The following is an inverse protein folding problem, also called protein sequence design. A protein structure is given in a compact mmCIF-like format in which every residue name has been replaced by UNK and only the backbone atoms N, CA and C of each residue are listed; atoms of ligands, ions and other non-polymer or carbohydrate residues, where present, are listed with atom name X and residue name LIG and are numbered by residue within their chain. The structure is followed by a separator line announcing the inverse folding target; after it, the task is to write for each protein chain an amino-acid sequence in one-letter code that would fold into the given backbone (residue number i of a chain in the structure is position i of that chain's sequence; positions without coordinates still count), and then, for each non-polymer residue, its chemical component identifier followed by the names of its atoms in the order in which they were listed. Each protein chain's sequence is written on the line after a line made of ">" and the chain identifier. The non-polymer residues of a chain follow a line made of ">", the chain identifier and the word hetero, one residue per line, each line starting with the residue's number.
data_IF_835093040444
#
_entry.id   IF_835093040444
#
_cell.length_a   1.000
_cell.length_b   1.000
_cell.length_c   1.000
_cell.angle_alpha   90.00
_cell.angle_beta   90.00
_cell.angle_gamma   90.00
#
_symmetry.space_group_name_H-M   'P 1'
#
loop_
_entity.id
_entity.type
_entity.pdbx_description
1 polymer ?
#
# COMPACT_ATOMS: atom_id res chain seq x y z
N UNK A 1 8.72 -2.18 -31.01
CA UNK A 1 8.91 -1.38 -31.59
C UNK A 1 8.14 -1.01 -32.68
N UNK A 2 8.49 -1.94 -34.05
CA UNK A 2 7.40 -1.43 -35.06
C UNK A 2 6.27 -1.58 -34.98
N UNK A 3 5.82 -2.92 -34.21
CA UNK A 3 4.44 -2.98 -33.97
C UNK A 3 3.67 -2.13 -33.22
N UNK A 4 4.08 -1.59 -31.95
CA UNK A 4 3.55 -0.35 -30.91
C UNK A 4 3.95 0.93 -32.20
N UNK A 5 4.62 1.32 -32.50
CA UNK A 5 5.04 2.77 -33.88
C UNK A 5 3.56 2.76 -34.59
N UNK A 6 2.74 1.51 -35.06
CA UNK A 6 2.43 1.38 -35.93
C UNK A 6 0.72 1.17 -35.85
N UNK A 7 0.14 0.38 -35.52
CA UNK A 7 -1.55 0.53 -35.64
C UNK A 7 -1.17 0.40 -34.12
N UNK A 8 -0.96 -0.20 -33.22
CA UNK A 8 -1.52 -0.23 -31.85
C UNK A 8 -1.15 0.92 -31.22
N UNK A 9 -0.44 1.96 -31.30
CA UNK A 9 -0.73 3.23 -30.89
C UNK A 9 -2.17 3.88 -31.11
N UNK A 10 -2.67 4.12 -32.67
CA UNK A 10 -3.82 4.27 -32.80
C UNK A 10 -5.10 3.52 -32.42
N UNK A 11 -5.04 2.36 -32.46
CA UNK A 11 -6.10 1.29 -31.50
C UNK A 11 -6.06 1.86 -29.77
N UNK A 12 -4.53 2.63 -29.17
CA UNK A 12 -4.60 2.77 -27.63
C UNK A 12 -5.20 3.73 -27.98
N UNK A 13 -5.13 4.65 -28.16
CA UNK A 13 -5.95 6.21 -28.50
C UNK A 13 -7.31 6.10 -28.31
N UNK A 14 -8.13 5.18 -29.46
CA UNK A 14 -9.28 4.86 -29.68
C UNK A 14 -9.88 4.21 -29.20
N UNK A 15 -9.10 3.04 -28.00
CA UNK A 15 -9.98 2.57 -27.07
C UNK A 15 -9.96 2.88 -25.60
N UNK A 16 -8.71 3.20 -25.08
CA UNK A 16 -8.46 3.84 -23.69
C UNK A 16 -8.37 5.72 -23.66
N UNK A 17 -8.95 5.80 -22.25
CA UNK A 17 -8.93 7.11 -21.74
C UNK A 17 -7.59 7.30 -21.34
N UNK A 18 -6.74 6.34 -20.81
CA UNK A 18 -5.82 6.22 -20.27
C UNK A 18 -4.20 5.86 -20.96
N UNK A 19 -4.89 5.95 -22.40
CA UNK A 19 -3.82 5.70 -23.35
C UNK A 19 -2.08 5.76 -23.34
N UNK A 20 -1.92 7.36 -22.69
CA UNK A 20 -0.58 7.72 -22.36
C UNK A 20 0.05 7.08 -20.83
N UNK A 21 -0.80 6.43 -20.42
CA UNK A 21 -0.32 5.82 -19.01
C UNK A 21 0.33 3.88 -19.80
N UNK A 22 -1.01 3.59 -20.37
CA UNK A 22 -0.55 2.37 -21.27
C UNK A 22 0.72 2.12 -22.76
N UNK A 23 0.87 3.48 -22.80
CA UNK A 23 2.10 3.80 -23.77
C UNK A 23 3.42 3.68 -23.07
N UNK A 24 3.33 4.31 -22.12
CA UNK A 24 4.35 4.41 -21.29
C UNK A 24 4.75 3.37 -20.33
N UNK A 25 3.68 2.49 -20.23
CA UNK A 25 4.33 1.07 -19.56
C UNK A 25 4.45 -0.13 -20.64
N UNK A 26 4.17 0.29 -21.79
CA UNK A 26 4.78 -0.24 -23.16
C UNK A 26 6.39 -0.50 -23.59
N UNK A 27 6.25 1.50 -23.61
CA UNK A 27 7.63 1.68 -23.59
C UNK A 27 8.63 1.29 -22.57
N UNK A 28 8.30 0.81 -21.21
CA UNK A 28 9.22 0.23 -19.96
C UNK A 28 9.49 -1.26 -20.54
N UNK A 29 8.31 -2.11 -20.97
CA UNK A 29 8.26 -3.37 -21.77
C UNK A 29 9.40 -3.15 -22.61
N UNK A 30 9.76 -2.08 -23.75
CA UNK A 30 10.39 -2.87 -24.99
C UNK A 30 11.87 -2.35 -24.12
N UNK A 31 12.33 -1.19 -23.32
CA UNK A 31 13.27 -0.97 -22.59
C UNK A 31 13.78 -2.03 -21.74
N UNK A 32 12.67 -2.99 -20.47
CA UNK A 32 12.90 -4.09 -20.17
C UNK A 32 13.48 -5.30 -21.24
N UNK A 33 12.70 -5.07 -22.33
CA UNK A 33 13.54 -6.78 -23.56
C UNK A 33 14.80 -5.89 -24.14
N UNK A 34 15.51 -4.83 -23.82
CA UNK A 34 16.64 -4.97 -24.63
C UNK A 34 17.84 -5.38 -23.80
N UNK A 35 17.22 -5.39 -22.72
CA UNK A 35 18.50 -6.40 -21.96
C UNK A 35 18.86 -7.36 -21.74
N UNK A 36 18.07 -8.17 -22.64
CA UNK A 36 18.06 -9.77 -23.03
C UNK A 36 18.88 -9.75 -24.39
N UNK A 37 19.18 -10.77 -24.88
CA UNK A 37 20.02 -11.20 -26.15
C UNK A 37 18.89 -11.96 -26.82
N UNK A 38 17.86 -12.28 -26.59
CA UNK A 38 16.59 -13.04 -27.22
C UNK A 38 15.37 -13.23 -26.26
N UNK A 39 14.58 -13.16 -26.56
CA UNK A 39 13.16 -13.47 -26.12
C UNK A 39 13.01 -14.76 -25.02
N UNK A 40 13.80 -15.85 -25.34
CA UNK A 40 13.84 -16.99 -24.51
C UNK A 40 14.53 -16.96 -23.19
N UNK A 41 15.32 -16.25 -23.15
CA UNK A 41 16.31 -15.72 -22.16
C UNK A 41 15.18 -14.64 -21.57
N UNK A 42 14.54 -13.34 -21.84
CA UNK A 42 13.54 -12.45 -21.24
C UNK A 42 12.45 -13.17 -20.43
N UNK A 43 12.12 -14.37 -21.17
CA UNK A 43 10.88 -15.23 -21.16
C UNK A 43 11.45 -15.94 -19.46
N UNK A 44 12.74 -16.64 -19.50
CA UNK A 44 13.19 -17.27 -18.73
C UNK A 44 13.27 -16.64 -17.45
N UNK A 45 13.80 -15.76 -17.60
CA UNK A 45 13.88 -14.14 -16.32
C UNK A 45 12.52 -13.99 -15.87
N UNK A 46 11.10 -13.57 -16.81
CA UNK A 46 10.04 -13.25 -16.14
C UNK A 46 9.46 -14.69 -15.45
N UNK A 47 9.93 -15.86 -16.16
CA UNK A 47 9.20 -17.06 -14.87
C UNK A 47 10.06 -17.40 -13.60
N UNK A 48 10.78 -16.57 -13.60
CA UNK A 48 11.83 -16.91 -12.29
C UNK A 48 11.22 -15.90 -11.71
N UNK A 49 11.45 -14.85 -12.18
CA UNK A 49 11.32 -13.46 -11.40
C UNK A 49 9.37 -13.43 -10.73
N UNK A 50 8.75 -14.64 -11.39
CA UNK A 50 7.24 -14.92 -11.28
C UNK A 50 7.29 -15.84 -10.18
N UNK A 51 8.41 -17.18 -10.77
CA UNK A 51 8.24 -18.24 -9.36
C UNK A 51 8.90 -17.81 -8.00
N UNK A 52 10.00 -16.63 -7.75
CA UNK A 52 10.41 -16.21 -7.15
C UNK A 52 9.10 -15.46 -5.95
N UNK A 53 8.74 -15.25 -6.62
CA UNK A 53 7.25 -14.52 -5.76
C UNK A 53 6.58 -15.40 -5.28
N UNK A 54 6.01 -16.84 -5.49
CA UNK A 54 5.46 -17.44 -5.31
C UNK A 54 5.99 -18.76 -4.84
N UNK A 55 7.06 -19.03 -4.56
CA UNK A 55 7.32 -20.15 -3.53
C UNK A 55 9.28 -20.95 -3.92
N UNK A 56 9.39 -19.47 -3.36
CA UNK A 56 10.69 -19.90 -1.60
C UNK A 56 10.43 -20.12 -0.64
N UNK A 57 10.01 -21.77 -0.98
CA UNK A 57 9.72 -22.98 0.42
C UNK A 57 11.44 -23.26 -0.01
N UNK A 58 12.22 -22.35 0.29
CA UNK A 58 13.37 -22.49 0.42
C UNK A 58 13.31 -23.98 1.93
N UNK A 59 14.01 -24.50 2.29
CA UNK A 59 13.91 -25.72 3.33
C UNK A 59 15.24 -24.97 4.14
N UNK A 60 15.62 -23.63 4.45
CA UNK A 60 16.50 -22.79 5.45
C UNK A 60 14.94 -21.84 6.01
N UNK A 61 15.74 -21.82 7.23
CA UNK A 61 15.07 -21.10 8.71
C UNK A 61 15.69 -20.06 7.90
N UNK A 62 15.17 -18.85 7.01
CA UNK A 62 15.83 -17.76 6.71
C UNK A 62 14.87 -16.87 7.21
N UNK A 63 15.39 -16.41 8.58
CA UNK A 63 15.13 -15.13 9.01
C UNK A 63 14.56 -13.96 7.82
N UNK A 64 13.95 -14.13 6.97
CA UNK A 64 13.77 -12.59 5.81
C UNK A 64 12.56 -12.28 6.13
N UNK A 65 12.53 -10.97 5.91
CA UNK A 65 11.17 -9.99 5.66
C UNK A 65 10.39 -10.44 4.33
N UNK A 66 9.14 -10.54 4.60
CA UNK A 66 8.55 -11.08 2.97
C UNK A 66 7.52 -9.72 2.61
N UNK A 67 7.71 -9.46 1.50
CA UNK A 67 7.02 -7.66 1.25
C UNK A 67 5.80 -8.80 0.04
N UNK A 68 4.92 -8.29 0.44
CA UNK A 68 3.52 -9.04 -0.54
C UNK A 68 2.60 -8.13 -0.28
N UNK A 69 1.54 -8.28 -1.88
CA UNK A 69 0.02 -7.56 -1.80
C UNK A 69 -0.56 -8.40 -0.73
N UNK A 70 -1.57 -7.72 -0.79
CA UNK A 70 -3.07 -8.29 0.06
C UNK A 70 -3.09 -9.47 -0.52
N UNK A 71 -3.33 -9.34 -1.76
CA UNK A 71 -3.50 -10.27 -2.83
C UNK A 71 -2.69 -11.52 -3.13
N UNK A 72 -1.71 -11.55 -2.91
CA UNK A 72 -0.45 -12.54 -2.88
C UNK A 72 -0.44 -13.46 -2.00
N UNK A 73 -1.03 -12.43 -0.46
CA UNK A 73 -0.74 -12.94 0.81
C UNK A 73 -2.08 -13.61 1.16
N UNK A 74 -3.28 -14.25 0.19
CA UNK A 74 -4.24 -14.67 0.42
C UNK A 74 -4.23 -16.33 0.20
N UNK A 75 -4.32 -16.88 1.61
CA UNK A 75 -4.19 -18.12 1.92
C UNK A 75 -2.79 -18.61 2.45
N UNK A 76 -1.93 -17.69 3.07
CA UNK A 76 -0.72 -17.54 3.76
C UNK A 76 -1.19 -16.87 4.61
N UNK A 77 -0.17 -17.81 5.88
CA UNK A 77 -0.32 -17.17 7.33
C UNK A 77 1.44 -16.95 7.48
N UNK A 78 1.64 -15.49 8.33
CA UNK A 78 2.70 -15.58 8.63
C UNK A 78 2.65 -14.92 10.70
N UNK A 79 3.84 -15.02 10.95
CA UNK A 79 3.63 -14.88 12.27
C UNK A 79 3.33 -13.37 13.03
N UNK A 80 3.74 -12.73 12.25
CA UNK A 80 4.26 -11.28 12.26
C UNK A 80 3.44 -10.51 11.24
N UNK A 81 2.58 -9.63 11.24
CA UNK A 81 1.93 -8.85 9.87
C UNK A 81 2.20 -7.36 10.00
N UNK A 82 2.31 -6.82 9.09
CA UNK A 82 2.35 -5.25 9.24
C UNK A 82 1.75 -4.96 7.98
N UNK A 83 0.68 -4.15 8.20
CA UNK A 83 -0.07 -3.90 7.32
C UNK A 83 0.02 -2.38 7.30
N UNK A 84 0.83 -1.71 5.90
CA UNK A 84 0.88 -0.98 5.91
C UNK A 84 0.73 0.44 5.28
N UNK A 85 0.46 1.77 5.22
CA UNK A 85 -0.50 2.34 3.83
C UNK A 85 -1.53 3.11 4.49
N UNK A 86 -2.17 2.67 6.25
CA UNK A 86 -3.83 2.43 6.43
C UNK A 86 -4.02 4.17 6.82
N UNK A 87 -4.22 4.71 5.14
CA UNK A 87 -4.20 6.24 5.25
C UNK A 87 -5.56 6.30 4.17
N UNK A 88 -6.76 7.10 4.19
CA UNK A 88 -7.70 7.55 3.31
C UNK A 88 -7.36 8.09 1.98
N UNK A 89 -7.65 7.37 0.73
CA UNK A 89 -6.64 7.64 -0.29
C UNK A 89 -5.70 6.68 -0.65
N UNK A 90 -5.19 5.94 0.09
CA UNK A 90 -4.31 4.71 -0.08
C UNK A 90 -4.50 3.37 0.33
N UNK A 91 -5.00 3.48 1.26
CA UNK A 91 -5.89 2.40 1.92
C UNK A 91 -7.12 2.05 2.93
N UNK A 92 -8.45 2.85 2.79
CA UNK A 92 -9.08 2.49 1.31
C UNK A 92 -8.16 3.27 0.31
N UNK A 93 -8.43 3.10 -0.93
CA UNK A 93 -8.14 3.75 -2.60
C UNK A 93 -8.75 4.91 -2.29
N UNK A 94 -8.56 6.20 -3.23
CA UNK A 94 -8.86 7.69 -3.35
C UNK A 94 -10.59 7.22 -4.34
N UNK A 95 -10.75 6.01 -5.10
CA UNK A 95 -11.17 5.61 -6.29
C UNK A 95 -12.75 5.14 -5.22
N UNK A 96 -12.48 4.39 -4.44
CA UNK A 96 -13.24 3.58 -3.71
C UNK A 96 -13.97 4.53 -2.57
N UNK A 97 -13.35 5.85 -2.29
CA UNK A 97 -13.81 6.86 -1.13
C UNK A 97 -14.91 7.48 -2.14
N UNK A 98 -14.74 7.66 -3.38
CA UNK A 98 -15.39 8.57 -4.04
C UNK A 98 -16.46 8.73 -4.80
N UNK A 99 -16.51 7.38 -4.49
CA UNK A 99 -17.63 6.31 -4.75
C UNK A 99 -17.50 5.77 -6.20
N UNK A 100 -16.42 5.58 -7.23
CA UNK A 100 -15.96 5.21 -8.30
C UNK A 100 -15.41 4.00 -8.07
N UNK A 101 -15.70 3.64 -7.15
CA UNK A 101 -15.14 1.73 -7.00
C UNK A 101 -15.55 0.98 -5.88
N UNK A 102 -15.89 0.11 -5.33
CA UNK A 102 -16.04 -0.93 -4.03
C UNK A 102 -15.49 -0.85 -3.05
N UNK A 103 -15.66 0.12 -1.70
CA UNK A 103 -15.51 0.21 -0.48
C UNK A 103 -16.08 -0.69 -0.06
N UNK A 104 -16.55 -1.82 0.19
CA UNK A 104 -16.97 -2.92 0.51
C UNK A 104 -15.80 -4.03 0.30
N UNK A 105 -15.62 -3.74 -0.89
CA UNK A 105 -14.30 -4.74 -1.86
C UNK A 105 -12.77 -4.78 -0.98
N UNK A 106 -13.06 -3.11 -0.80
CA UNK A 106 -11.53 -2.25 0.43
C UNK A 106 -11.31 -3.16 1.88
N UNK A 107 -12.69 -3.18 1.98
CA UNK A 107 -13.07 -3.60 3.57
C UNK A 107 -12.80 -5.18 3.75
N UNK A 108 -13.18 -6.04 2.53
CA UNK A 108 -12.92 -7.20 2.69
C UNK A 108 -10.94 -7.98 2.43
N UNK A 109 -10.93 -6.63 1.68
CA UNK A 109 -9.26 -6.96 1.38
C UNK A 109 -8.16 -6.29 2.94
N UNK A 110 -8.89 -5.50 3.40
CA UNK A 110 -8.48 -5.25 5.23
C UNK A 110 -8.65 -6.78 5.96
N UNK A 111 -10.09 -6.50 5.98
CA UNK A 111 -10.04 -8.03 6.78
C UNK A 111 -9.20 -9.22 6.04
N UNK A 112 -8.93 -9.63 5.03
CA UNK A 112 -7.66 -10.42 4.35
C UNK A 112 -6.72 -10.33 4.98
N UNK A 113 -5.78 -9.00 4.56
CA UNK A 113 -4.68 -8.49 5.59
C UNK A 113 -4.50 -8.83 7.10
N UNK A 114 -5.77 -8.80 7.92
CA UNK A 114 -6.01 -8.84 9.40
C UNK A 114 -5.40 -10.03 9.65
N UNK A 115 -6.02 -11.24 8.81
CA UNK A 115 -6.73 -12.26 9.21
C UNK A 115 -5.12 -13.21 8.58
N UNK A 116 -4.08 -12.64 8.28
CA UNK A 116 -2.66 -13.38 7.76
C UNK A 116 -1.73 -13.53 9.06
N UNK A 117 -2.34 -12.50 10.23
CA UNK A 117 -1.42 -12.59 11.28
C UNK A 117 -2.05 -13.78 12.29
N UNK A 118 -0.89 -14.98 12.61
CA UNK A 118 -0.93 -15.56 13.80
C UNK A 118 -0.64 -15.10 14.77
N UNK A 119 0.17 -14.17 14.90
CA UNK A 119 0.95 -13.81 16.64
C UNK A 119 0.77 -12.35 16.81
N UNK A 120 1.28 -11.78 15.92
CA UNK A 120 0.83 -10.07 15.59
C UNK A 120 0.46 -9.55 14.97
N UNK A 121 0.04 -8.48 15.20
CA UNK A 121 -0.86 -7.76 13.86
C UNK A 121 -0.03 -6.26 14.07
N UNK A 122 0.49 -5.51 13.60
CA UNK A 122 0.89 -4.48 13.45
C UNK A 122 -0.15 -3.61 12.26
N UNK A 123 -0.59 -2.52 12.60
CA UNK A 123 -1.43 -1.58 11.68
C UNK A 123 -0.84 0.01 11.44
N UNK A 124 -0.04 -0.11 10.75
CA UNK A 124 1.08 1.43 9.93
C UNK A 124 0.27 2.45 9.51
N UNK A 125 -0.31 3.43 9.98
CA UNK A 125 -0.55 4.49 9.12
C UNK A 125 0.47 5.47 9.00
N UNK A 126 0.35 6.05 7.72
CA UNK A 126 1.56 7.08 7.43
C UNK A 126 1.34 8.48 7.98
N UNK A 127 1.95 9.16 8.70
CA UNK A 127 1.60 10.62 8.56
C UNK A 127 1.19 11.68 7.58
N UNK A 128 2.05 11.52 6.94
CA UNK A 128 2.87 12.33 5.90
C UNK A 128 3.14 11.46 4.73
N UNK A 129 2.92 12.34 3.23
CA UNK A 129 3.57 11.65 2.08
C UNK A 129 4.15 12.93 1.69
N UNK A 130 5.14 12.30 0.48
CA UNK A 130 5.79 13.65 -0.01
C UNK A 130 4.93 13.04 -1.54
N UNK A 131 4.56 14.15 -2.27
CA UNK A 131 3.92 14.72 -3.61
C UNK A 131 4.75 15.34 -3.90
N UNK A 132 5.39 15.38 -5.09
CA UNK A 132 5.82 16.11 -5.94
C UNK A 132 6.80 16.85 -5.08
N UNK A 133 7.65 16.17 -3.96
CA UNK A 133 8.90 17.18 -3.51
C UNK A 133 7.89 17.83 -2.34
N UNK A 134 6.51 18.00 -1.75
CA UNK A 134 6.07 18.54 -0.71
C UNK A 134 5.25 17.58 -0.25
N UNK A 135 5.24 18.00 1.12
CA UNK A 135 4.87 16.80 2.53
C UNK A 135 3.57 17.55 2.26
N UNK A 136 2.73 16.02 2.07
CA UNK A 136 1.33 16.01 2.40
C UNK A 136 0.96 15.57 3.45
N UNK A 137 -0.13 15.85 4.63
CA UNK A 137 -0.47 15.35 5.34
C UNK A 137 -1.49 14.36 5.41
N UNK A 138 -1.64 12.99 5.50
CA UNK A 138 -2.48 11.99 5.35
C UNK A 138 -3.69 11.62 6.40
N UNK A 139 -4.82 11.46 6.26
CA UNK A 139 -5.94 11.03 7.19
C UNK A 139 -6.14 9.62 7.22
N UNK A 140 -5.81 9.30 8.40
CA UNK A 140 -6.07 7.86 9.24
C UNK A 140 -7.10 7.18 8.33
N UNK A 141 -6.89 5.97 7.88
CA UNK A 141 -7.85 5.05 7.26
C UNK A 141 -8.95 5.07 8.31
N UNK A 142 -10.32 4.86 7.66
CA UNK A 142 -11.61 4.93 7.83
C UNK A 142 -11.66 3.41 8.34
N UNK A 143 -11.37 2.44 8.07
CA UNK A 143 -11.11 1.10 8.79
C UNK A 143 -10.55 1.01 10.42
N UNK A 144 -9.71 1.74 10.32
CA UNK A 144 -8.52 1.92 11.59
C UNK A 144 -9.86 2.89 12.57
N UNK A 145 -10.51 3.49 12.23
CA UNK A 145 -11.33 4.56 13.52
C UNK A 145 -12.56 3.30 13.40
N UNK A 146 -13.09 2.23 12.78
CA UNK A 146 -13.68 1.23 13.01
C UNK A 146 -13.51 0.50 13.99
N UNK A 147 -11.78 0.48 14.68
CA UNK A 147 -11.84 -0.47 15.75
C UNK A 147 -11.58 0.37 16.72
N UNK A 148 -12.51 -0.76 18.01
CA UNK A 148 -12.54 -0.11 19.41
C UNK A 148 -11.02 0.30 19.89
N UNK A 149 -10.85 1.34 20.81
CA UNK A 149 -9.41 1.45 21.11
C UNK A 149 -8.95 0.57 22.49
N UNK A 150 -10.38 0.03 22.80
CA UNK A 150 -9.87 -1.19 23.72
C UNK A 150 -9.36 -2.53 22.56
N UNK A 151 -8.63 -2.76 21.70
CA UNK A 151 -8.76 -3.06 20.93
C UNK A 151 -7.28 -3.64 20.55
N UNK A 152 -6.94 -2.42 20.15
CA UNK A 152 -5.19 -2.11 20.14
C UNK A 152 -4.46 -1.35 21.27
N UNK A 153 -3.26 -1.24 20.98
CA UNK A 153 -2.13 -0.20 21.53
C UNK A 153 -1.70 0.14 20.51
N UNK A 154 -1.96 1.97 21.21
CA UNK A 154 -1.19 2.92 20.04
C UNK A 154 0.22 3.41 20.24
N UNK A 155 1.27 2.77 19.27
CA UNK A 155 2.70 3.17 19.12
C UNK A 155 3.13 4.23 18.14
N UNK A 156 3.59 5.34 18.99
CA UNK A 156 4.28 6.46 17.94
C UNK A 156 5.42 5.80 17.67
N UNK A 157 5.78 5.66 16.94
CA UNK A 157 7.26 5.32 15.76
C UNK A 157 8.13 6.29 16.12
N UNK A 158 8.18 8.11 16.66
CA UNK A 158 8.97 8.68 16.88
C UNK A 158 9.35 8.14 18.65
N UNK A 159 9.15 7.51 19.29
CA UNK A 159 9.51 7.55 20.38
C UNK A 159 10.63 5.97 20.29
N UNK A 160 10.32 5.14 19.49
CA UNK A 160 10.56 3.94 19.19
C UNK A 160 12.35 4.21 18.71
N UNK A 161 12.67 4.91 18.09
CA UNK A 161 13.93 5.23 17.34
C UNK A 161 14.46 6.70 18.21
N UNK A 162 15.28 5.73 19.39
CA UNK A 162 15.91 6.65 20.42
C UNK A 162 16.64 8.13 19.62
N UNK A 163 16.40 8.80 20.88
CA UNK A 163 16.41 10.71 20.79
C UNK A 163 17.71 10.59 20.47
N UNK A 164 18.21 10.58 19.26
CA UNK A 164 19.24 11.58 17.94
C UNK A 164 18.59 12.90 18.51
N UNK A 165 18.94 13.89 19.40
CA UNK A 165 19.09 15.46 19.09
C UNK A 165 18.60 15.93 17.84
N UNK A 166 17.37 16.05 17.52
CA UNK A 166 17.28 17.31 16.95
C UNK A 166 16.26 18.16 17.48
N UNK A 167 16.52 19.49 17.93
CA UNK A 167 16.33 20.93 17.95
C UNK A 167 15.04 21.48 17.08
N UNK A 168 13.82 20.76 17.51
CA UNK A 168 12.50 20.88 16.47
C UNK A 168 11.67 21.01 17.31
N UNK A 169 10.69 21.38 17.86
CA UNK A 169 9.64 20.56 19.39
C UNK A 169 8.62 20.93 17.82
N UNK A 170 8.06 19.65 17.17
CA UNK A 170 6.37 19.85 16.81
C UNK A 170 5.67 19.41 18.17
N UNK A 171 4.85 20.47 18.94
CA UNK A 171 4.36 19.77 19.77
C UNK A 171 2.50 19.30 19.23
N UNK A 172 2.32 18.08 19.45
CA UNK A 172 1.18 17.36 18.60
C UNK A 172 -0.03 17.98 20.26
N UNK A 173 -0.37 18.70 19.53
CA UNK A 173 -1.60 19.49 20.91
C UNK A 173 -2.61 18.19 20.96
N UNK A 174 -2.26 17.51 22.54
CA UNK A 174 -3.25 17.20 23.15
C UNK A 174 -4.67 17.31 22.75
N UNK A 175 -5.55 16.00 22.40
CA UNK A 175 -6.86 16.42 21.94
C UNK A 175 -7.46 17.18 23.01
N UNK A 176 -8.42 18.11 23.24
CA UNK A 176 -9.05 18.69 24.54
C UNK A 176 -10.28 17.49 24.27
N UNK A 177 -10.36 16.64 24.99
CA UNK A 177 -12.07 16.25 25.47
C UNK A 177 -12.57 17.47 25.75
N UNK A 178 -13.68 17.81 24.75
CA UNK A 178 -14.69 18.76 25.10
C UNK A 178 -15.93 18.35 25.85
N UNK A 179 -15.57 18.37 27.28
CA UNK A 179 -16.54 18.39 28.46
C UNK A 179 -17.09 19.67 28.18
N UNK A 180 -18.49 19.57 28.36
CA UNK A 180 -19.62 20.76 28.12
C UNK A 180 -20.72 20.39 27.30
N UNK A 181 -21.67 19.53 27.88
CA UNK A 181 -23.13 19.90 27.71
C UNK A 181 -23.34 20.70 28.69
N UNK A 182 -23.70 22.14 29.24
CA UNK A 182 -24.06 22.30 30.34
C UNK A 182 -25.65 22.63 29.62
N UNK A 183 -26.16 21.98 31.44
CA UNK A 183 -27.62 22.51 30.98
C UNK A 183 -27.85 23.94 30.82
N UNK A 184 -28.99 24.31 30.35
CA UNK A 184 -29.88 25.88 30.00
C UNK A 184 -31.45 25.08 30.25
N UNK A 185 -32.07 25.05 31.48
CA UNK A 185 -33.82 25.45 31.52
C UNK A 185 -33.59 26.67 31.31
N UNK A 186 -34.91 26.75 30.21
CA UNK A 186 -36.28 27.06 30.04
C UNK A 186 -37.19 27.18 29.01
#
# INVERSE_FOLDING_TARGET
>A
EGAIEGWYQDYLRATYENWPRREEDLESLVDFATKYENLAEMLSQLVLLSSESGNRVTNQEERCLRLSTIHQAKGLEFPHVFVIGLADGLFPNKRAIDGEGDLEEERRLFYVAATRAELSLHLVFPMLSNQKGVPVRLVQSRFLKEIPDSRYELHNAHSAFGSGRQKGGWNYGQNPRGDGFGSRSY
#
